data_IF_360260776112
#
_entry.id   IF_360260776112
#
_cell.length_a   1.000
_cell.length_b   1.000
_cell.length_c   1.000
_cell.angle_alpha   90.00
_cell.angle_beta   90.00
_cell.angle_gamma   90.00
#
_symmetry.space_group_name_H-M   'P 1'
#
loop_
_entity.id
_entity.type
_entity.pdbx_description
1 polymer ?
#
# COMPACT_ATOMS: atom_id res chain seq x y z
N UNK A 1 -28.54 32.30 -22.74
CA UNK A 1 -27.92 31.15 -21.98
C UNK A 1 -26.46 30.91 -22.36
N UNK A 2 -25.91 30.83 -21.39
CA UNK A 2 -24.08 30.65 -21.78
C UNK A 2 -24.11 28.84 -22.09
N UNK A 3 -23.55 28.67 -23.24
CA UNK A 3 -22.93 27.25 -23.99
C UNK A 3 -22.18 27.04 -22.92
N UNK A 4 -22.47 25.69 -22.71
CA UNK A 4 -20.98 25.11 -22.32
C UNK A 4 -20.89 24.25 -23.13
N UNK A 5 -19.17 24.32 -22.92
CA UNK A 5 -18.56 23.13 -24.00
C UNK A 5 -18.59 21.91 -23.66
N UNK A 6 -19.58 21.09 -24.15
CA UNK A 6 -19.63 19.58 -23.65
C UNK A 6 -17.99 18.60 -23.16
N UNK A 7 -16.79 19.46 -24.91
CA UNK A 7 -15.66 19.14 -24.28
C UNK A 7 -15.17 19.46 -23.07
N UNK A 8 -15.29 20.89 -22.71
CA UNK A 8 -14.58 21.38 -21.09
C UNK A 8 -15.80 20.79 -19.90
N UNK A 9 -16.86 20.17 -20.10
CA UNK A 9 -17.49 18.98 -18.85
C UNK A 9 -16.44 17.85 -19.01
N UNK A 10 -16.24 17.13 -20.21
CA UNK A 10 -15.65 16.21 -20.67
C UNK A 10 -13.86 16.15 -19.82
N UNK A 11 -13.33 17.08 -19.72
CA UNK A 11 -11.95 17.36 -19.38
C UNK A 11 -12.05 17.81 -17.72
N UNK A 12 -12.99 18.28 -17.15
CA UNK A 12 -13.23 18.72 -16.26
C UNK A 12 -13.45 16.89 -14.85
N UNK A 13 -14.45 16.56 -15.73
CA UNK A 13 -14.64 14.85 -15.47
C UNK A 13 -13.33 14.15 -14.99
N UNK A 14 -12.48 14.33 -16.53
CA UNK A 14 -11.58 13.32 -16.70
C UNK A 14 -10.40 13.60 -15.34
N UNK A 15 -10.29 15.10 -15.34
CA UNK A 15 -9.30 15.42 -13.91
C UNK A 15 -10.12 14.95 -12.85
N UNK A 16 -11.32 15.34 -12.53
CA UNK A 16 -11.80 14.71 -11.02
C UNK A 16 -12.16 13.38 -11.01
N UNK A 17 -12.16 12.76 -11.99
CA UNK A 17 -11.49 11.12 -12.13
C UNK A 17 -10.53 10.76 -11.61
N UNK A 18 -9.42 11.56 -12.36
CA UNK A 18 -7.93 10.78 -12.09
C UNK A 18 -6.99 10.99 -10.58
N UNK A 19 -8.01 12.31 -10.34
CA UNK A 19 -8.16 12.50 -8.54
C UNK A 19 -8.68 12.04 -8.01
N UNK A 20 -10.00 11.28 -7.85
CA UNK A 20 -10.81 10.25 -7.41
C UNK A 20 -10.43 8.64 -7.26
N UNK A 21 -9.38 8.59 -8.08
CA UNK A 21 -8.50 7.31 -8.18
C UNK A 21 -7.46 7.25 -7.01
N UNK A 22 -7.40 8.49 -6.57
CA UNK A 22 -6.57 8.28 -5.19
C UNK A 22 -7.40 8.30 -3.84
N UNK A 23 -8.45 6.90 -3.89
CA UNK A 23 -9.14 6.26 -2.71
C UNK A 23 -9.03 5.37 -2.57
N UNK A 24 -8.02 4.74 -2.32
CA UNK A 24 -7.91 3.59 -1.80
C UNK A 24 -8.40 3.36 -0.76
N UNK A 25 -9.26 2.17 -0.97
CA UNK A 25 -10.37 1.23 -0.05
C UNK A 25 -10.12 1.89 1.83
N UNK A 26 -10.80 2.71 1.58
CA UNK A 26 -10.77 3.37 3.50
C UNK A 26 -10.95 2.25 4.74
N UNK A 27 -11.50 1.24 4.05
CA UNK A 27 -11.79 -0.06 5.08
C UNK A 27 -11.30 -1.34 5.09
N UNK A 28 -9.90 -1.15 3.73
CA UNK A 28 -8.83 -1.51 3.70
C UNK A 28 -7.91 -1.94 5.26
N UNK A 29 -7.65 -2.65 5.87
CA UNK A 29 -5.95 -3.22 6.98
C UNK A 29 -4.94 -2.79 6.14
N UNK A 30 -4.67 -3.45 5.09
CA UNK A 30 -3.86 -3.48 4.36
C UNK A 30 -3.54 -2.89 3.15
N UNK A 31 -2.57 -1.59 2.81
CA UNK A 31 -2.44 -1.33 1.97
C UNK A 31 -0.71 -1.62 1.48
N UNK A 32 -0.36 -1.51 0.00
CA UNK A 32 1.05 -1.93 -0.08
C UNK A 32 1.72 -0.62 -0.29
N UNK A 33 2.61 -0.75 0.22
CA UNK A 33 3.73 0.16 0.38
C UNK A 33 4.28 0.77 -1.01
N UNK A 34 4.31 0.25 -1.85
CA UNK A 34 4.34 0.49 -3.22
C UNK A 34 5.69 1.88 -3.53
N UNK A 35 7.03 1.21 -3.20
CA UNK A 35 8.00 1.65 -3.22
C UNK A 35 8.21 3.15 -4.29
N UNK A 36 8.05 3.76 -4.72
CA UNK A 36 8.52 4.71 -5.74
C UNK A 36 9.76 5.75 -6.00
N UNK A 37 10.88 5.74 -6.85
CA UNK A 37 12.08 6.50 -7.04
C UNK A 37 12.83 5.58 -6.32
N UNK A 38 14.07 6.67 -5.51
CA UNK A 38 14.74 6.10 -4.53
C UNK A 38 14.51 5.58 -3.18
N UNK A 39 13.09 5.30 -2.97
CA UNK A 39 12.75 3.85 -2.00
C UNK A 39 12.96 3.53 -1.63
N UNK A 40 13.08 2.36 -0.30
CA UNK A 40 13.58 1.00 -0.47
C UNK A 40 12.63 0.04 -0.68
N UNK A 41 13.18 -1.09 -1.90
CA UNK A 41 12.11 -1.78 -1.92
C UNK A 41 11.91 -3.42 -1.40
N UNK A 42 10.39 -3.53 -1.89
CA UNK A 42 9.79 -4.37 -0.53
C UNK A 42 10.65 -5.41 -0.11
N UNK A 43 11.46 -6.13 -1.24
CA UNK A 43 12.24 -7.25 -1.16
C UNK A 43 13.39 -6.84 0.27
N UNK A 44 13.95 -6.04 0.45
CA UNK A 44 15.07 -5.64 1.02
C UNK A 44 14.16 -4.82 2.20
N UNK A 45 13.24 -4.26 2.74
CA UNK A 45 12.32 -4.39 3.41
C UNK A 45 12.08 -5.28 4.08
N UNK A 46 11.72 -6.93 3.82
CA UNK A 46 11.17 -7.99 4.04
C UNK A 46 12.29 -8.78 4.00
N UNK A 47 13.59 -8.99 3.48
CA UNK A 47 14.63 -9.92 3.64
C UNK A 47 15.65 -9.51 4.76
N UNK A 48 15.36 -8.72 5.41
CA UNK A 48 16.63 -8.08 6.42
C UNK A 48 16.27 -8.79 7.83
N UNK A 49 16.87 -9.73 8.77
CA UNK A 49 16.40 -10.80 9.37
C UNK A 49 16.41 -9.18 10.94
N UNK A 50 15.30 -8.85 11.20
CA UNK A 50 15.06 -7.67 11.81
C UNK A 50 13.69 -8.21 12.43
N UNK A 51 13.94 -7.72 13.78
CA UNK A 51 12.23 -7.43 14.62
C UNK A 51 12.16 -6.41 15.38
N UNK A 52 11.03 -5.84 14.85
CA UNK A 52 9.69 -5.95 14.16
C UNK A 52 10.59 -5.49 12.43
N UNK A 53 9.93 -6.17 11.93
CA UNK A 53 10.60 -6.22 10.28
C UNK A 53 10.94 -4.33 10.35
N UNK A 54 11.69 -4.13 8.85
CA UNK A 54 11.91 -3.28 7.98
C UNK A 54 10.88 -2.10 7.85
N UNK A 55 9.97 -3.29 7.09
CA UNK A 55 8.44 -3.21 6.84
C UNK A 55 8.01 -1.95 7.49
N UNK A 56 7.46 -3.10 9.12
CA UNK A 56 6.98 -2.56 10.15
C UNK A 56 7.51 -1.29 10.26
N UNK A 57 8.90 -0.67 10.39
CA UNK A 57 9.06 0.24 10.89
C UNK A 57 9.01 1.53 9.63
N UNK A 58 9.12 1.08 8.71
CA UNK A 58 9.04 2.23 7.49
C UNK A 58 7.92 2.73 6.90
N UNK A 59 6.69 1.63 7.28
CA UNK A 59 5.42 1.98 7.69
C UNK A 59 4.95 3.04 8.67
N UNK A 60 5.91 2.79 9.78
CA UNK A 60 5.18 3.71 10.59
C UNK A 60 6.23 5.20 10.71
N UNK A 61 7.24 5.40 10.04
CA UNK A 61 7.64 5.72 9.36
C UNK A 61 7.21 7.33 8.39
N UNK A 62 6.75 6.52 7.69
CA UNK A 62 6.09 7.35 6.22
C UNK A 62 4.94 6.85 5.93
N UNK A 63 3.63 6.38 6.33
CA UNK A 63 2.36 6.35 6.06
C UNK A 63 1.63 6.62 7.47
N UNK A 64 0.90 8.31 6.87
CA UNK A 64 0.41 8.61 8.43
C UNK A 64 -0.84 7.47 8.71
N UNK A 65 -1.04 7.47 9.87
CA UNK A 65 -1.73 6.53 10.64
C UNK A 65 -1.79 5.04 10.54
N UNK A 66 -0.73 4.82 9.94
CA UNK A 66 0.19 3.49 9.91
C UNK A 66 0.44 2.74 11.35
N UNK A 67 0.27 1.60 11.51
CA UNK A 67 -0.11 0.96 12.54
C UNK A 67 1.37 0.15 12.76
N UNK A 68 2.10 -0.33 11.56
CA UNK A 68 2.90 -1.24 11.27
C UNK A 68 2.89 -1.44 10.16
N UNK A 69 3.60 -2.94 9.51
CA UNK A 69 3.51 -3.07 8.50
C UNK A 69 3.89 -5.05 8.39
N UNK A 70 3.86 -5.42 7.04
CA UNK A 70 3.61 -6.95 7.14
C UNK A 70 4.54 -7.46 5.82
N UNK A 71 4.94 -8.07 5.79
CA UNK A 71 5.56 -8.72 4.77
C UNK A 71 5.02 -9.71 4.16
N UNK A 72 4.08 -9.92 2.45
CA UNK A 72 3.80 -11.03 2.29
C UNK A 72 5.42 -11.77 1.13
N UNK A 73 4.94 -13.10 2.10
CA UNK A 73 6.48 -13.62 1.08
C UNK A 73 6.52 -14.72 0.17
N UNK A 74 6.36 -14.34 -0.88
CA UNK A 74 6.35 -15.38 -2.27
C UNK A 74 7.28 -16.46 -2.70
N UNK A 75 7.03 -17.32 -3.34
CA UNK A 75 8.33 -18.10 -3.47
C UNK A 75 9.31 -17.87 -4.47
N UNK A 76 9.38 -16.41 -5.29
CA UNK A 76 10.11 -15.82 -5.54
C UNK A 76 10.36 -14.59 -4.64
N UNK A 77 11.66 -14.31 -4.46
CA UNK A 77 11.99 -13.40 -3.20
C UNK A 77 11.90 -11.35 -4.19
N UNK A 78 11.73 -11.49 -5.07
CA UNK A 78 11.35 -10.16 -6.20
C UNK A 78 9.31 -10.11 -6.44
N UNK A 79 8.82 -11.42 -6.32
CA UNK A 79 7.90 -11.10 -5.61
C UNK A 79 7.17 -10.45 -4.23
N UNK A 80 8.22 -10.73 -3.38
CA UNK A 80 7.94 -10.33 -1.84
C UNK A 80 7.11 -8.73 -1.87
N UNK A 81 6.33 -8.74 -1.37
CA UNK A 81 5.58 -7.19 -0.76
C UNK A 81 5.27 -6.86 0.69
N UNK A 82 5.59 -4.88 0.43
CA UNK A 82 5.29 -4.97 1.76
C UNK A 82 4.62 -4.42 2.21
N UNK A 83 3.45 -4.41 2.84
CA UNK A 83 1.88 -3.59 3.68
C UNK A 83 1.99 -3.46 4.72
N UNK A 84 1.55 -1.83 4.63
CA UNK A 84 1.19 -1.44 5.74
C UNK A 84 -0.12 -1.60 6.67
N UNK A 85 0.06 -1.40 7.57
CA UNK A 85 -1.27 -2.20 8.45
C UNK A 85 -1.76 -1.09 9.25
N UNK A 86 -3.50 -0.83 8.86
CA UNK A 86 -3.37 0.38 9.66
C UNK A 86 -4.66 0.25 10.94
N UNK A 87 -5.07 -1.21 11.03
CA UNK A 87 -5.94 -2.10 11.97
C UNK A 87 -5.43 -1.81 13.23
N UNK A 88 -4.09 -2.76 13.22
CA UNK A 88 -3.89 -3.53 14.47
C UNK A 88 -2.09 -3.10 13.95
N UNK A 89 -1.06 -2.80 15.38
CA UNK A 89 -0.11 -3.06 15.59
C UNK A 89 0.77 -4.45 15.67
N UNK A 90 -0.33 -5.43 15.20
CA UNK A 90 0.43 -6.83 15.10
C UNK A 90 1.61 -6.70 14.23
N UNK A 91 2.74 -7.64 14.68
CA UNK A 91 3.84 -7.46 13.77
C UNK A 91 4.02 -9.25 13.06
N UNK A 92 2.61 -10.15 13.55
CA UNK A 92 2.95 -11.11 13.22
C UNK A 92 2.83 -11.33 11.53
N UNK A 93 3.86 -12.12 10.74
CA UNK A 93 3.91 -11.86 8.96
C UNK A 93 2.57 -12.34 8.65
N UNK A 94 2.12 -11.76 7.49
CA UNK A 94 1.17 -11.62 6.53
C UNK A 94 0.86 -13.75 6.04
N UNK A 95 1.69 -14.87 6.10
CA UNK A 95 1.54 -15.54 5.64
C UNK A 95 1.39 -16.95 6.97
N UNK A 96 1.27 -16.31 7.68
CA UNK A 96 1.31 -16.87 9.03
C UNK A 96 -0.54 -17.00 9.46
N UNK A 97 -0.88 -15.54 8.67
CA UNK A 97 -2.75 -14.91 9.02
C UNK A 97 -3.57 -15.44 7.21
N UNK A 98 -2.50 -15.51 6.48
CA UNK A 98 -3.09 -15.93 5.06
C UNK A 98 -3.97 -17.25 5.12
N UNK A 99 -5.59 -17.62 5.33
CA UNK A 99 -5.99 -18.81 5.34
C UNK A 99 -5.46 -19.23 3.98
N UNK A 100 -4.68 -20.59 4.42
CA UNK A 100 -4.35 -21.74 3.24
C UNK A 100 -5.45 -22.19 2.00
N UNK A 101 -5.68 -21.68 1.20
CA UNK A 101 -6.59 -22.01 0.17
C UNK A 101 -6.12 -23.33 0.19
N UNK A 102 -7.15 -24.36 0.60
CA UNK A 102 -7.44 -25.96 0.12
C UNK A 102 -7.71 -26.26 -1.25
#
# INVERSE_FOLDING_TARGET
MKSVSILALLVLFVVVLETSKIKANKNACYEEYNPTGDDTPDFLLCRVPIYPSLCYKKCLETREGAKGGKCDFEINPEDTKCFCNYCSDDSTPLYLTKPTDA
#
